data_IF_207403645678
#
_entry.id   IF_207403645678
#
_cell.length_a   1.000
_cell.length_b   1.000
_cell.length_c   1.000
_cell.angle_alpha   90.00
_cell.angle_beta   90.00
_cell.angle_gamma   90.00
#
_symmetry.space_group_name_H-M   'P 1'
#
loop_
_entity.id
_entity.type
_entity.pdbx_description
1 polymer ?
#
# COMPACT_ATOMS: atom_id res chain seq x y z
N UNK A 1 -11.47 55.47 -7.75
CA UNK A 1 -10.66 55.63 -6.17
C UNK A 1 -10.04 54.90 -5.54
N UNK A 2 -8.92 54.19 -6.14
CA UNK A 2 -7.31 54.82 -5.64
C UNK A 2 -7.37 54.82 -4.46
N UNK A 3 -6.63 53.43 -3.82
CA UNK A 3 -4.91 54.15 -3.44
C UNK A 3 -4.19 52.78 -3.53
N UNK A 4 -3.05 53.39 -4.36
CA UNK A 4 -1.62 52.35 -4.58
C UNK A 4 -0.89 52.81 -3.10
N UNK A 5 -0.20 52.19 -2.52
CA UNK A 5 1.35 52.22 -2.36
C UNK A 5 2.22 51.14 -2.37
N UNK A 6 3.27 51.03 -3.61
CA UNK A 6 4.57 50.41 -3.24
C UNK A 6 5.36 50.95 -2.53
N UNK A 7 6.29 50.17 -1.53
CA UNK A 7 7.87 50.41 -2.06
C UNK A 7 8.43 49.64 -0.78
N UNK A 8 9.59 49.01 -1.50
CA UNK A 8 10.88 48.72 -1.43
C UNK A 8 11.50 48.29 -0.04
N UNK A 9 12.06 46.69 0.20
CA UNK A 9 13.20 46.49 1.48
C UNK A 9 14.05 45.35 0.88
N UNK A 10 15.18 46.07 0.15
CA UNK A 10 16.33 44.57 -0.09
C UNK A 10 17.02 44.32 1.24
N UNK A 11 17.43 43.08 1.39
CA UNK A 11 17.88 42.48 2.63
C UNK A 11 18.43 41.12 2.17
N UNK A 12 19.41 40.99 1.62
CA UNK A 12 20.12 39.85 1.77
C UNK A 12 21.08 40.05 2.67
N UNK A 13 20.97 38.79 3.62
CA UNK A 13 22.26 38.82 4.37
C UNK A 13 22.99 37.13 4.08
N UNK A 14 24.13 37.73 3.38
CA UNK A 14 25.18 35.69 3.48
C UNK A 14 25.59 35.95 4.90
N UNK A 15 25.70 34.59 5.46
CA UNK A 15 26.98 34.52 6.51
C UNK A 15 27.84 33.28 6.10
N UNK A 16 28.99 33.28 6.16
CA UNK A 16 29.82 32.64 5.61
C UNK A 16 30.26 31.98 6.96
N UNK A 17 30.68 30.90 6.68
CA UNK A 17 31.70 30.22 7.16
C UNK A 17 31.98 29.43 8.45
N UNK A 18 32.24 28.34 9.12
CA UNK A 18 32.97 27.51 9.77
C UNK A 18 33.07 26.35 8.99
N UNK A 19 34.38 25.99 9.07
CA UNK A 19 35.06 25.03 8.06
C UNK A 19 35.55 23.97 9.62
N UNK A 20 35.60 23.16 10.27
CA UNK A 20 36.91 22.24 11.22
C UNK A 20 36.57 20.58 10.88
N UNK A 21 37.38 20.12 10.39
CA UNK A 21 38.01 19.15 10.16
C UNK A 21 37.52 18.05 10.80
N UNK A 22 37.44 16.71 10.16
CA UNK A 22 38.43 15.60 9.94
C UNK A 22 38.81 14.92 10.94
N UNK A 23 39.02 14.13 11.79
CA UNK A 23 39.63 13.09 12.30
C UNK A 23 39.44 11.57 12.07
N UNK A 24 40.44 11.23 11.00
CA UNK A 24 40.28 9.93 10.73
C UNK A 24 41.20 9.50 11.92
N UNK A 25 41.01 7.90 12.73
CA UNK A 25 41.85 7.40 13.60
C UNK A 25 42.10 5.79 12.99
N UNK A 26 42.35 5.21 12.58
CA UNK A 26 42.81 4.08 11.97
C UNK A 26 43.33 3.25 13.43
N UNK A 27 43.10 1.43 13.33
CA UNK A 27 43.54 1.04 14.38
C UNK A 27 43.71 -0.41 13.53
N UNK A 28 45.15 -0.79 12.90
CA UNK A 28 45.50 -2.07 12.43
C UNK A 28 46.02 -2.79 13.88
N UNK A 29 46.06 -3.93 14.10
CA UNK A 29 46.47 -4.81 13.53
C UNK A 29 46.67 -6.71 14.33
N UNK A 30 46.15 -7.31 13.79
CA UNK A 30 46.61 -8.64 14.51
C UNK A 30 46.57 -9.64 13.65
N UNK A 31 47.89 -10.20 12.58
CA UNK A 31 48.18 -11.95 12.07
C UNK A 31 48.93 -12.58 12.51
N UNK A 32 48.45 -13.46 13.33
CA UNK A 32 49.65 -14.75 13.85
C UNK A 32 49.14 -16.23 12.88
N UNK A 33 50.08 -16.39 11.95
CA UNK A 33 49.37 -17.57 11.37
C UNK A 33 49.81 -18.96 12.10
N UNK A 34 49.14 -20.02 11.44
CA UNK A 34 49.32 -21.31 11.89
C UNK A 34 48.44 -22.53 11.54
N UNK A 35 48.89 -22.78 10.03
CA UNK A 35 48.81 -24.28 9.62
C UNK A 35 47.92 -25.49 9.59
N UNK A 36 47.06 -25.65 8.77
CA UNK A 36 46.73 -26.66 7.71
C UNK A 36 46.40 -28.39 8.09
N UNK A 37 44.90 -28.10 8.25
CA UNK A 37 44.73 -29.86 7.04
C UNK A 37 43.19 -29.88 7.48
N UNK A 38 42.33 -29.91 6.33
CA UNK A 38 41.50 -31.04 6.12
C UNK A 38 39.76 -30.96 6.52
N UNK A 39 39.13 -30.27 6.17
CA UNK A 39 37.69 -29.87 6.63
C UNK A 39 37.04 -29.90 4.55
N UNK A 40 36.53 -31.17 4.01
CA UNK A 40 35.11 -30.80 2.55
C UNK A 40 34.32 -29.25 3.27
N UNK A 41 34.55 -28.42 2.23
CA UNK A 41 33.51 -27.47 2.02
C UNK A 41 31.98 -28.30 1.86
N UNK A 42 31.31 -27.42 3.07
CA UNK A 42 29.98 -27.74 2.92
C UNK A 42 29.81 -26.41 2.20
N UNK A 43 29.58 -26.19 1.34
CA UNK A 43 28.77 -25.19 0.10
C UNK A 43 27.25 -24.61 0.83
N UNK A 44 27.70 -23.82 2.15
CA UNK A 44 26.51 -23.13 2.29
C UNK A 44 25.57 -22.67 0.96
N UNK A 45 24.33 -23.23 0.94
CA UNK A 45 23.18 -22.80 0.29
C UNK A 45 22.58 -22.02 1.11
N UNK A 46 23.51 -20.47 0.32
CA UNK A 46 22.70 -19.38 0.35
C UNK A 46 21.18 -19.60 0.20
N UNK A 47 20.42 -19.62 1.10
CA UNK A 47 18.70 -19.48 0.06
C UNK A 47 18.67 -18.12 -0.14
N UNK A 48 18.60 -18.16 -1.42
CA UNK A 48 18.36 -17.12 -2.43
C UNK A 48 17.24 -16.99 -2.25
N UNK A 49 16.41 -15.88 -1.14
CA UNK A 49 15.04 -15.30 -1.10
C UNK A 49 14.69 -15.20 -2.71
N UNK A 50 14.14 -15.96 -2.85
CA UNK A 50 13.37 -16.06 -4.20
C UNK A 50 12.87 -14.44 -4.36
N UNK A 51 13.54 -14.03 -5.47
CA UNK A 51 12.70 -12.79 -5.97
C UNK A 51 10.97 -13.43 -6.15
N UNK A 52 10.06 -13.38 -5.72
CA UNK A 52 8.60 -13.70 -5.87
C UNK A 52 7.99 -12.92 -7.34
N UNK A 53 8.34 -13.61 -8.01
CA UNK A 53 7.43 -13.04 -9.71
C UNK A 53 6.15 -13.05 -9.44
N UNK A 54 5.63 -11.82 -9.77
CA UNK A 54 4.14 -11.52 -9.72
C UNK A 54 3.37 -12.46 -10.46
N UNK A 55 3.77 -13.65 -11.40
CA UNK A 55 3.15 -14.69 -12.29
C UNK A 55 3.20 -15.65 -11.06
N UNK A 56 4.31 -15.89 -10.10
CA UNK A 56 3.59 -17.34 -9.11
C UNK A 56 2.70 -16.39 -8.42
N UNK A 57 2.72 -15.27 -7.81
CA UNK A 57 1.66 -14.65 -6.74
C UNK A 57 0.89 -14.92 -7.47
N UNK A 58 0.38 -14.51 -8.93
CA UNK A 58 -0.70 -14.29 -9.72
C UNK A 58 -1.48 -15.66 -9.86
N UNK A 59 -0.69 -16.56 -10.04
CA UNK A 59 -1.02 -18.38 -10.15
C UNK A 59 -1.54 -18.88 -8.79
N UNK A 60 -1.05 -17.82 -7.31
CA UNK A 60 -1.35 -18.38 -6.36
C UNK A 60 -3.12 -17.92 -6.16
N UNK A 61 -3.06 -16.71 -6.39
CA UNK A 61 -4.30 -16.13 -6.23
C UNK A 61 -5.30 -15.53 -7.04
N UNK A 62 -4.97 -15.93 -8.27
CA UNK A 62 -5.95 -15.71 -9.54
C UNK A 62 -6.28 -14.12 -9.94
N UNK A 63 -7.07 -14.15 -10.63
CA UNK A 63 -7.53 -12.86 -11.09
C UNK A 63 -8.14 -12.21 -10.09
N UNK A 64 -8.58 -10.92 -9.84
CA UNK A 64 -9.73 -10.29 -8.96
C UNK A 64 -10.92 -10.13 -10.13
N UNK A 65 -11.04 -10.06 -11.06
CA UNK A 65 -12.21 -9.57 -11.70
C UNK A 65 -13.35 -10.27 -11.68
N UNK A 66 -13.23 -12.27 -11.57
CA UNK A 66 -14.48 -12.97 -11.04
C UNK A 66 -14.79 -12.95 -9.15
N UNK A 67 -14.13 -12.44 -8.68
CA UNK A 67 -14.06 -12.21 -7.54
C UNK A 67 -15.10 -11.10 -6.99
N UNK A 68 -14.42 -9.98 -7.85
CA UNK A 68 -14.96 -8.71 -8.11
C UNK A 68 -16.72 -8.49 -8.35
N UNK A 69 -16.57 -9.39 -9.46
CA UNK A 69 -18.14 -9.43 -9.77
C UNK A 69 -19.02 -10.74 -8.63
N UNK A 70 -18.48 -11.63 -8.31
CA UNK A 70 -18.63 -11.91 -6.43
C UNK A 70 -19.33 -11.08 -5.72
N UNK A 71 -18.06 -10.27 -5.56
CA UNK A 71 -19.16 -9.41 -4.50
C UNK A 71 -19.80 -8.46 -4.79
N UNK A 72 -19.92 -7.99 -6.28
CA UNK A 72 -20.80 -7.63 -6.42
C UNK A 72 -22.65 -7.93 -6.57
N UNK A 73 -22.26 -9.36 -6.70
CA UNK A 73 -23.70 -10.20 -6.90
C UNK A 73 -24.01 -10.34 -5.20
N UNK A 74 -23.37 -10.63 -3.99
CA UNK A 74 -23.36 -10.66 -2.86
C UNK A 74 -23.79 -9.63 -2.25
N UNK A 75 -23.38 -8.04 -2.94
CA UNK A 75 -24.28 -6.86 -2.62
C UNK A 75 -25.67 -7.36 -2.77
N UNK A 76 -25.86 -7.76 -4.08
CA UNK A 76 -27.08 -6.92 -4.96
C UNK A 76 -28.03 -8.40 -4.23
N UNK A 77 -28.08 -9.18 -3.43
CA UNK A 77 -28.34 -10.73 -3.06
C UNK A 77 -28.77 -10.01 -1.75
N UNK A 78 -27.75 -9.54 -1.13
CA UNK A 78 -28.63 -8.45 0.06
C UNK A 78 -29.21 -7.49 0.02
N UNK A 79 -29.48 -7.06 -1.15
CA UNK A 79 -30.18 -5.82 -1.30
C UNK A 79 -29.83 -4.29 -1.04
N UNK A 80 -28.31 -4.99 -1.55
CA UNK A 80 -27.18 -3.12 -1.21
C UNK A 80 -26.89 -3.00 -2.49
N UNK A 81 -28.18 -2.76 -3.09
CA UNK A 81 -28.28 -2.34 -4.18
C UNK A 81 -27.45 -0.38 -4.97
N UNK A 82 -27.93 0.33 -3.51
CA UNK A 82 -27.04 1.46 -3.71
C UNK A 82 -25.81 1.66 -3.74
N UNK A 83 -25.28 0.99 -2.69
CA UNK A 83 -23.53 0.68 -2.70
C UNK A 83 -23.41 0.11 -3.84
N UNK A 84 -23.86 -0.93 -4.80
CA UNK A 84 -23.36 -1.49 -5.73
C UNK A 84 -23.66 -0.51 -7.09
N UNK A 85 -24.37 0.50 -7.38
CA UNK A 85 -24.99 2.05 -7.93
C UNK A 85 -23.80 3.05 -7.56
N UNK A 86 -23.05 2.90 -6.51
CA UNK A 86 -21.93 3.95 -6.31
C UNK A 86 -20.75 3.59 -6.82
N UNK A 87 -20.26 2.74 -7.12
CA UNK A 87 -19.42 2.07 -7.89
C UNK A 87 -18.67 2.99 -9.11
N UNK A 88 -17.71 3.36 -9.12
CA UNK A 88 -16.83 4.05 -10.63
C UNK A 88 -16.33 3.01 -11.43
N UNK A 89 -16.87 3.08 -12.76
CA UNK A 89 -16.35 1.89 -13.37
C UNK A 89 -14.58 2.02 -13.63
N UNK A 90 -13.84 0.66 -13.65
CA UNK A 90 -12.53 0.07 -13.96
C UNK A 90 -11.96 0.98 -14.95
N UNK A 91 -10.84 1.14 -14.78
CA UNK A 91 -9.94 2.04 -15.75
C UNK A 91 -9.48 0.51 -16.71
N UNK A 92 -9.03 0.90 -17.82
CA UNK A 92 -8.88 0.01 -18.80
C UNK A 92 -7.12 0.26 -18.59
N UNK A 93 -5.97 -0.70 -18.75
CA UNK A 93 -4.61 -0.82 -18.85
C UNK A 93 -3.81 0.36 -19.20
N UNK A 94 -4.45 1.10 -20.03
CA UNK A 94 -4.27 2.04 -21.00
C UNK A 94 -3.96 3.54 -20.67
N UNK A 95 -5.50 3.61 -19.84
CA UNK A 95 -5.78 4.78 -18.52
C UNK A 95 -5.12 4.70 -17.56
N UNK A 96 -4.88 3.36 -17.29
CA UNK A 96 -4.64 3.08 -15.49
C UNK A 96 -2.60 3.91 -15.63
N UNK A 97 -2.23 2.76 -16.63
CA UNK A 97 -0.56 3.44 -16.99
C UNK A 97 -0.77 4.94 -17.44
N UNK A 98 -1.36 5.80 -17.76
CA UNK A 98 -1.28 7.33 -18.12
C UNK A 98 -1.51 8.30 -17.30
N UNK A 99 -2.37 7.83 -16.70
CA UNK A 99 -2.43 8.26 -14.57
C UNK A 99 -1.46 8.02 -13.60
N UNK A 100 -0.66 6.82 -13.83
CA UNK A 100 0.31 6.04 -13.23
C UNK A 100 1.46 7.09 -13.74
N UNK A 101 2.06 7.39 -14.83
CA UNK A 101 2.95 8.29 -15.82
C UNK A 101 2.85 9.56 -15.48
N UNK A 102 1.61 10.08 -15.79
CA UNK A 102 1.35 11.56 -15.49
C UNK A 102 2.11 11.70 -13.80
N UNK A 103 2.06 11.01 -13.28
CA UNK A 103 2.35 11.43 -11.69
C UNK A 103 3.52 11.10 -11.78
N UNK A 104 4.28 10.41 -12.41
CA UNK A 104 5.90 10.12 -12.44
C UNK A 104 5.97 8.64 -12.05
N UNK A 105 4.80 7.90 -11.77
CA UNK A 105 5.49 6.61 -11.42
C UNK A 105 6.07 6.05 -12.70
N UNK A 106 7.51 5.20 -12.24
CA UNK A 106 7.90 4.27 -13.29
C UNK A 106 7.02 3.31 -13.49
N UNK A 107 7.18 2.71 -14.81
CA UNK A 107 6.54 1.90 -15.24
C UNK A 107 6.67 0.17 -14.72
N UNK A 108 5.00 -0.24 -14.34
CA UNK A 108 5.06 -1.53 -13.74
C UNK A 108 5.30 -1.20 -12.07
N UNK A 109 5.60 0.10 -12.05
CA UNK A 109 5.44 0.73 -10.03
C UNK A 109 4.36 -0.36 -9.58
N UNK A 110 3.55 -0.27 -10.39
CA UNK A 110 1.61 -0.46 -9.37
C UNK A 110 1.49 -1.47 -10.16
N UNK A 111 1.79 -3.18 -10.08
CA UNK A 111 1.07 -4.00 -10.74
C UNK A 111 0.47 -5.29 -10.16
N UNK A 112 0.15 -5.68 -10.72
CA UNK A 112 -0.41 -7.49 -10.14
C UNK A 112 -1.61 -6.96 -9.61
N UNK A 113 -2.05 -7.65 -8.56
CA UNK A 113 -3.71 -7.43 -8.24
C UNK A 113 -4.16 -6.17 -7.88
N UNK A 114 -3.17 -4.97 -7.24
CA UNK A 114 -3.75 -3.69 -7.46
C UNK A 114 -3.85 -3.34 -8.59
N UNK A 115 -3.12 -3.35 -9.65
CA UNK A 115 -3.68 -2.43 -10.82
C UNK A 115 -5.18 -3.54 -11.34
N UNK A 116 -5.09 -4.71 -11.27
CA UNK A 116 -6.37 -5.45 -11.44
C UNK A 116 -7.52 -4.98 -10.84
N UNK A 117 -7.56 -4.72 -9.93
CA UNK A 117 -8.20 -3.91 -8.57
C UNK A 117 -9.13 -2.67 -9.25
N UNK A 118 -7.98 -1.75 -9.66
CA UNK A 118 -7.73 -0.71 -10.23
C UNK A 118 -8.86 -0.74 -11.56
N UNK A 119 -8.47 -1.55 -11.96
CA UNK A 119 -9.40 -2.28 -13.83
C UNK A 119 -10.92 -2.60 -13.24
N UNK A 120 -10.87 -2.72 -12.09
CA UNK A 120 -12.18 -3.50 -12.34
C UNK A 120 -12.98 -2.31 -11.26
N UNK A 121 -12.78 -1.78 -10.27
CA UNK A 121 -13.22 -0.05 -9.78
C UNK A 121 -12.47 0.45 -9.62
N UNK A 122 -12.80 2.03 -9.98
CA UNK A 122 -12.25 3.08 -9.46
C UNK A 122 -12.67 4.02 -8.86
N UNK A 123 -12.90 3.57 -7.31
CA UNK A 123 -13.37 4.23 -6.38
C UNK A 123 -14.46 3.98 -6.56
N UNK A 124 -15.30 5.62 -6.21
CA UNK A 124 -16.93 5.87 -6.49
C UNK A 124 -17.58 6.86 -7.55
N UNK A 125 -18.30 6.68 -8.07
CA UNK A 125 -18.92 7.84 -8.53
C UNK A 125 -19.41 9.24 -7.83
N UNK A 126 -19.28 9.78 -9.38
CA UNK A 126 -18.91 11.61 -8.69
C UNK A 126 -20.51 11.79 -7.76
N UNK A 127 -20.27 12.42 -6.74
CA UNK A 127 -21.31 12.23 -5.51
C UNK A 127 -21.95 11.24 -4.72
N UNK A 128 -21.39 9.61 -5.02
CA UNK A 128 -22.21 8.55 -4.53
C UNK A 128 -21.03 7.83 -3.93
N UNK A 129 -20.42 8.19 -2.92
CA UNK A 129 -19.65 7.65 -2.04
C UNK A 129 -20.80 6.83 -1.20
N UNK A 130 -20.06 5.34 -0.51
CA UNK A 130 -20.47 4.38 -0.12
C UNK A 130 -19.56 3.55 0.92
N UNK A 131 -19.84 2.91 1.73
CA UNK A 131 -18.88 1.96 2.72
C UNK A 131 -19.01 0.92 2.18
N UNK A 132 -17.70 0.57 1.80
CA UNK A 132 -17.66 -0.90 1.43
C UNK A 132 -16.48 -1.76 2.42
N UNK A 133 -15.41 -0.68 3.32
CA UNK A 133 -15.04 -1.66 4.19
C UNK A 133 -15.90 -0.92 5.49
N UNK A 134 -15.39 -1.06 6.83
CA UNK A 134 -15.88 -0.48 7.65
C UNK A 134 -15.32 0.84 7.92
N UNK A 135 -14.13 0.97 8.37
CA UNK A 135 -13.40 1.98 8.96
C UNK A 135 -12.71 2.45 7.67
N UNK A 136 -12.40 2.14 6.62
CA UNK A 136 -11.48 2.94 5.15
C UNK A 136 -12.48 2.71 3.82
N UNK A 137 -12.34 3.66 3.39
CA UNK A 137 -12.95 4.19 2.01
C UNK A 137 -12.13 3.68 0.89
N UNK A 138 -12.24 2.71 0.17
CA UNK A 138 -12.24 2.25 -1.42
C UNK A 138 -11.67 3.90 -2.29
N UNK A 139 -10.57 3.66 -2.66
CA UNK A 139 -10.05 4.59 -3.28
C UNK A 139 -10.12 4.74 -5.14
N UNK A 140 -10.06 5.68 -5.58
CA UNK A 140 -9.79 5.82 -6.76
C UNK A 140 -8.20 5.56 -7.25
N UNK A 141 -7.56 5.68 -8.10
CA UNK A 141 -6.26 5.29 -8.61
C UNK A 141 -5.84 6.90 -8.23
N UNK A 142 -6.52 8.02 -8.45
CA UNK A 142 -5.94 9.41 -8.38
C UNK A 142 -5.78 9.68 -7.01
N UNK A 143 -7.13 9.04 -6.40
CA UNK A 143 -6.54 9.26 -4.80
C UNK A 143 -5.57 8.64 -4.10
N UNK A 144 -5.52 6.96 -4.38
CA UNK A 144 -4.42 6.45 -4.10
C UNK A 144 -3.00 6.81 -4.63
N UNK A 145 -3.15 7.83 -5.41
CA UNK A 145 -1.45 8.36 -5.54
C UNK A 145 -1.67 9.98 -4.79
N UNK A 146 -2.48 10.22 -4.70
CA UNK A 146 -2.57 11.55 -3.70
C UNK A 146 -2.24 10.76 -1.98
N UNK A 147 -3.14 9.88 -1.93
CA UNK A 147 -2.82 9.19 -0.49
C UNK A 147 -1.44 8.66 -0.02
N UNK A 148 -0.50 7.89 -1.03
CA UNK A 148 0.70 7.65 -1.20
C UNK A 148 1.78 8.53 -0.65
N UNK A 149 1.61 9.97 -1.86
CA UNK A 149 2.46 11.11 -2.03
C UNK A 149 2.34 11.83 -0.50
N UNK A 150 1.06 11.86 0.13
CA UNK A 150 0.85 12.13 1.93
C UNK A 150 1.59 11.40 2.46
N UNK A 151 1.09 10.03 2.51
CA UNK A 151 2.01 9.46 3.21
C UNK A 151 3.74 9.41 3.09
N UNK A 152 4.41 9.41 2.12
CA UNK A 152 5.56 9.55 2.34
C UNK A 152 6.05 11.02 2.20
N UNK A 153 5.64 11.75 2.12
CA UNK A 153 5.81 13.15 2.51
C UNK A 153 5.82 13.26 4.10
N UNK A 154 4.74 12.41 5.10
CA UNK A 154 4.80 12.76 6.62
C UNK A 154 5.94 11.65 7.32
N UNK A 155 5.70 10.16 6.26
CA UNK A 155 6.89 9.60 6.81
C UNK A 155 8.39 9.53 6.55
N UNK A 156 8.37 11.05 5.30
CA UNK A 156 10.30 11.34 5.15
C UNK A 156 11.34 10.47 4.64
N UNK A 157 12.40 10.66 4.63
CA UNK A 157 13.78 10.46 3.91
C UNK A 157 13.73 9.15 5.39
N UNK A 158 12.98 7.78 4.86
CA UNK A 158 13.11 6.32 6.06
C UNK A 158 14.50 5.85 5.02
N UNK A 159 15.19 4.97 5.98
CA UNK A 159 16.28 4.13 5.47
C UNK A 159 16.29 3.12 6.40
N UNK A 160 16.67 1.63 6.55
CA UNK A 160 16.74 0.85 7.22
C UNK A 160 16.05 0.00 7.72
N UNK A 161 14.69 0.32 7.06
CA UNK A 161 13.33 -0.69 7.03
C UNK A 161 13.62 -2.33 6.37
N UNK A 162 13.12 -3.36 6.98
CA UNK A 162 13.59 -4.36 5.93
C UNK A 162 12.97 -3.91 4.53
N UNK A 163 14.24 -4.10 3.34
CA UNK A 163 13.58 -4.52 2.16
C UNK A 163 13.17 -5.40 1.40
N UNK A 164 12.34 -6.37 1.99
CA UNK A 164 11.55 -7.49 1.96
C UNK A 164 10.05 -7.33 2.65
N UNK A 165 9.43 -8.25 2.50
CA UNK A 165 7.68 -8.08 2.27
C UNK A 165 7.69 -9.18 3.64
N UNK A 166 6.56 -9.25 4.33
CA UNK A 166 6.37 -9.83 5.21
C UNK A 166 6.76 -9.16 6.89
N UNK A 167 7.58 -7.99 6.86
CA UNK A 167 8.14 -7.49 7.99
C UNK A 167 7.73 -6.34 8.28
N UNK A 168 7.23 -5.62 9.52
CA UNK A 168 7.33 -4.20 9.96
C UNK A 168 8.04 -3.21 9.36
N UNK A 169 8.04 -2.70 8.59
CA UNK A 169 8.45 -1.30 8.24
C UNK A 169 8.34 -0.22 9.02
N UNK A 170 7.77 -0.12 10.24
CA UNK A 170 7.22 0.42 11.60
C UNK A 170 7.62 1.99 10.74
N UNK A 171 6.70 2.00 9.63
CA UNK A 171 6.28 3.69 8.37
C UNK A 171 6.01 3.08 7.36
N UNK A 172 5.45 4.04 6.58
CA UNK A 172 5.12 4.14 5.20
C UNK A 172 6.04 3.66 4.47
N UNK A 173 6.57 3.15 3.31
CA UNK A 173 7.47 2.94 2.43
C UNK A 173 6.98 2.99 0.80
N UNK A 174 7.59 3.45 0.48
CA UNK A 174 7.27 3.82 -1.37
C UNK A 174 6.67 2.60 -1.92
N UNK A 175 7.41 1.14 -1.19
CA UNK A 175 6.63 0.00 -2.06
C UNK A 175 4.84 0.00 -1.54
N UNK A 176 4.95 0.37 -0.44
CA UNK A 176 3.15 0.51 -0.09
C UNK A 176 2.46 0.99 -1.24
N UNK A 177 1.52 0.67 -1.35
CA UNK A 177 0.70 0.97 -2.53
C UNK A 177 -0.80 1.08 -1.81
N UNK A 178 -1.40 2.00 -1.33
CA UNK A 178 -2.98 2.17 -0.05
C UNK A 178 -3.80 1.67 -1.69
N UNK A 179 -5.25 1.18 -1.48
CA UNK A 179 -5.82 0.93 -2.40
C UNK A 179 -7.24 1.60 -1.07
N UNK A 180 -7.34 1.68 0.20
CA UNK A 180 -8.57 1.69 0.91
C UNK A 180 -7.69 2.98 2.24
N UNK A 181 -8.14 4.35 2.05
CA UNK A 181 -7.74 5.23 3.33
C UNK A 181 -8.78 5.70 3.95
N UNK A 182 -8.95 6.30 5.50
CA UNK A 182 -9.28 6.93 6.19
C UNK A 182 -8.74 7.72 7.32
N UNK A 183 -8.88 9.05 7.21
CA UNK A 183 -7.95 9.88 8.56
C UNK A 183 -6.87 9.34 8.70
N UNK A 184 -6.27 8.85 7.56
CA UNK A 184 -5.04 7.94 8.18
C UNK A 184 -4.43 6.76 8.68
N UNK A 185 -5.73 6.05 8.59
CA UNK A 185 -5.90 4.48 8.26
C UNK A 185 -5.91 3.77 7.05
N UNK A 186 -4.82 3.16 6.40
CA UNK A 186 -5.10 2.53 5.24
C UNK A 186 -5.06 1.00 5.12
N UNK A 187 -5.69 0.69 3.69
CA UNK A 187 -4.86 -0.99 3.69
C UNK A 187 -4.34 -0.83 2.55
N UNK A 188 -3.12 -1.75 2.84
CA UNK A 188 -2.04 -1.90 1.70
C UNK A 188 -1.71 -2.20 1.38
N UNK A 189 -1.35 -2.88 -0.03
CA UNK A 189 -0.47 -3.95 -0.53
C UNK A 189 1.03 -4.03 -0.42
N UNK A 190 1.59 -4.59 0.32
CA UNK A 190 2.93 -4.24 0.76
C UNK A 190 4.09 -4.94 -0.66
N UNK A 191 4.27 -4.30 -1.53
CA UNK A 191 5.46 -4.62 -2.78
C UNK A 191 6.47 -4.45 -3.41
N UNK A 192 7.02 -4.69 -1.51
CA UNK A 192 8.31 -4.91 -1.21
C UNK A 192 8.73 -6.57 -2.05
N UNK A 193 10.11 -6.80 -2.39
CA UNK A 193 10.56 -8.02 -2.32
C UNK A 193 10.60 -9.33 -1.69
N UNK A 194 10.18 -10.26 -2.44
CA UNK A 194 10.27 -11.55 -0.52
C UNK A 194 8.50 -12.22 -1.05
N UNK A 195 8.66 -13.75 -0.05
CA UNK A 195 7.61 -14.42 -0.70
C UNK A 195 6.14 -14.17 0.30
N UNK A 196 6.39 -12.73 0.91
CA UNK A 196 5.07 -12.39 1.21
C UNK A 196 4.58 -10.90 0.22
N UNK A 197 5.49 -10.64 -0.74
CA UNK A 197 5.11 -9.77 -2.19
C UNK A 197 3.30 -9.48 -2.29
N UNK A 198 2.93 -8.93 -2.23
CA UNK A 198 1.56 -8.40 -2.40
C UNK A 198 0.58 -9.07 -1.22
N UNK A 199 1.47 -8.85 -0.26
CA UNK A 199 0.46 -8.88 1.07
C UNK A 199 -0.44 -7.51 1.86
N UNK A 200 -1.69 -7.98 1.68
CA UNK A 200 -2.06 -6.81 2.26
C UNK A 200 -1.88 -6.56 3.70
N UNK A 201 -1.83 -5.28 4.37
CA UNK A 201 -1.46 -4.90 5.71
C UNK A 201 -2.64 -3.76 6.19
N UNK A 202 -3.12 -3.80 7.37
CA UNK A 202 -3.39 -2.70 7.87
C UNK A 202 -2.39 -1.77 8.46
N UNK A 203 -2.43 -0.65 7.67
CA UNK A 203 -1.15 0.67 8.52
C UNK A 203 -2.05 1.47 9.06
N UNK A 204 -2.08 1.97 10.11
CA UNK A 204 -2.29 3.29 10.87
C UNK A 204 -1.23 4.41 11.56
N UNK A 205 -1.47 5.82 11.70
CA UNK A 205 -0.83 6.19 12.20
C UNK A 205 0.09 6.44 13.61
N UNK A 206 -0.27 5.30 14.44
CA UNK A 206 0.13 5.33 15.84
C UNK A 206 1.04 4.38 15.03
N UNK A 207 0.56 2.80 15.30
CA UNK A 207 1.35 1.33 15.40
C UNK A 207 1.85 1.09 13.89
N UNK A 208 1.73 2.16 12.95
CA UNK A 208 2.29 1.89 11.39
C UNK A 208 1.48 0.46 10.96
N UNK A 209 2.65 -0.53 10.75
CA UNK A 209 2.05 -1.66 10.14
C UNK A 209 2.90 -3.04 11.16
N UNK A 210 2.78 -2.50 12.52
CA UNK A 210 3.13 -3.51 13.44
C UNK A 210 1.61 -3.92 14.06
N UNK A 211 2.14 -5.39 14.75
CA UNK A 211 0.90 -6.51 15.24
C UNK A 211 -0.68 -6.28 14.47
N UNK A 212 -0.54 -5.39 13.00
CA UNK A 212 -2.07 -5.76 12.51
C UNK A 212 -2.30 -6.61 11.57
N UNK A 213 -3.67 -6.32 11.49
CA UNK A 213 -4.17 -7.33 10.84
C UNK A 213 -3.88 -7.46 9.39
N UNK A 214 -3.55 -8.45 8.46
CA UNK A 214 -2.78 -9.01 7.22
C UNK A 214 -3.67 -10.16 7.00
N UNK A 215 -3.64 -9.76 5.15
CA UNK A 215 -4.19 -10.87 4.50
C UNK A 215 -3.23 -11.13 3.34
N UNK A 216 -3.27 -12.55 3.16
CA UNK A 216 -2.07 -12.92 2.30
C UNK A 216 -1.96 -12.48 0.72
N UNK A 217 -3.20 -11.59 0.04
CA UNK A 217 -3.22 -11.09 -0.91
C UNK A 217 -4.93 -10.21 -1.38
N UNK A 218 -4.96 -9.36 -1.61
CA UNK A 218 -6.30 -8.37 -2.33
C UNK A 218 -7.63 -9.56 -2.13
N UNK A 219 -7.22 -10.54 -2.94
CA UNK A 219 -8.17 -11.14 -3.48
C UNK A 219 -8.54 -12.15 -2.13
N UNK A 220 -8.17 -12.17 -0.84
CA UNK A 220 -8.13 -12.85 0.47
C UNK A 220 -9.20 -11.80 1.28
N UNK A 221 -8.61 -10.56 0.96
CA UNK A 221 -9.42 -9.50 1.11
C UNK A 221 -10.81 -9.57 0.80
N UNK A 222 -11.05 -9.58 -0.72
CA UNK A 222 -12.33 -9.64 -1.53
C UNK A 222 -12.90 -10.83 -0.63
N UNK A 223 -12.63 -12.14 -0.54
CA UNK A 223 -12.58 -13.80 -0.55
C UNK A 223 -13.41 -13.19 1.15
N UNK A 224 -13.17 -12.61 2.09
CA UNK A 224 -13.31 -12.46 3.44
C UNK A 224 -14.43 -11.35 2.90
N UNK A 225 -14.38 -10.50 2.77
CA UNK A 225 -15.78 -9.41 2.47
C UNK A 225 -16.69 -10.00 2.01
N UNK A 226 -16.35 -10.89 0.85
CA UNK A 226 -17.49 -11.23 0.22
C UNK A 226 -18.25 -12.43 1.17
N UNK A 227 -17.70 -13.20 2.04
CA UNK A 227 -17.70 -13.73 2.89
C UNK A 227 -18.93 -13.33 4.15
N UNK A 228 -18.39 -12.15 4.71
CA UNK A 228 -18.93 -11.28 5.48
C UNK A 228 -20.22 -10.71 5.26
N UNK A 229 -20.72 -10.24 3.98
CA UNK A 229 -21.24 -9.80 3.44
C UNK A 229 -22.55 -10.65 3.31
N UNK A 230 -22.23 -12.20 2.47
CA UNK A 230 -23.24 -12.99 2.15
C UNK A 230 -23.50 -13.78 3.17
N UNK A 231 -22.96 -14.28 4.87
CA UNK A 231 -23.35 -14.58 5.54
C UNK A 231 -23.47 -14.37 6.83
N UNK A 232 -23.02 -12.91 6.93
CA UNK A 232 -23.00 -12.11 8.41
C UNK A 232 -21.97 -12.40 9.18
N UNK A 233 -21.15 -12.97 8.55
CA UNK A 233 -19.88 -13.33 9.71
C UNK A 233 -18.98 -12.24 9.29
N UNK A 234 -18.12 -12.25 10.37
CA UNK A 234 -17.43 -11.32 10.86
C UNK A 234 -16.33 -11.28 9.23
N UNK A 235 -15.86 -9.52 9.45
CA UNK A 235 -14.88 -8.91 8.67
C UNK A 235 -14.07 -8.30 9.56
N UNK A 236 -12.87 -8.75 10.06
CA UNK A 236 -11.98 -7.73 11.35
C UNK A 236 -12.53 -7.40 11.92
N UNK A 237 -13.62 -8.44 12.94
CA UNK A 237 -14.11 -7.78 13.89
C UNK A 237 -15.97 -6.72 13.52
N UNK A 238 -16.08 -6.80 12.36
CA UNK A 238 -17.23 -5.95 11.97
C UNK A 238 -18.28 -7.03 11.33
N UNK A 239 -19.50 -6.98 11.15
CA UNK A 239 -20.63 -7.32 10.90
C UNK A 239 -21.03 -6.40 10.10
N UNK A 240 -21.42 -7.17 8.70
CA UNK A 240 -22.36 -6.49 7.72
C UNK A 240 -23.66 -6.72 7.87
N UNK A 241 -24.53 -5.36 7.48
CA UNK A 241 -25.74 -5.53 7.33
C UNK A 241 -26.16 -4.89 6.47
N UNK A 242 -27.45 -4.53 5.87
CA UNK A 242 -27.90 -3.72 4.70
C UNK A 242 -29.24 -3.01 5.48
N UNK A 243 -28.95 -1.65 5.31
CA UNK A 243 -30.04 -0.91 5.66
C UNK A 243 -30.40 0.41 4.79
N UNK A 244 -31.53 0.40 4.17
CA UNK A 244 -31.92 1.67 3.16
C UNK A 244 -31.63 1.24 1.59
N UNK A 245 -31.21 0.05 1.65
CA UNK A 245 -30.56 -0.73 0.12
C UNK A 245 -28.61 -0.76 0.55
N UNK A 246 -28.10 0.22 1.12
CA UNK A 246 -27.01 0.65 1.34
C UNK A 246 -26.36 -0.43 2.38
N UNK A 247 -25.11 -0.84 1.99
CA UNK A 247 -24.12 -1.67 3.10
C UNK A 247 -23.21 -0.97 4.43
N UNK A 248 -23.44 -1.41 5.56
CA UNK A 248 -23.94 -0.59 7.04
C UNK A 248 -23.06 -1.95 7.38
N UNK A 249 -21.77 -1.39 8.60
CA UNK A 249 -20.55 -2.38 9.33
C UNK A 249 -21.46 -1.62 10.79
N UNK A 250 -21.28 -2.78 11.56
CA UNK A 250 -21.28 -2.59 13.30
C UNK A 250 -20.02 -3.34 13.75
N UNK A 251 -19.90 -3.03 15.09
CA UNK A 251 -18.71 -3.04 15.58
C UNK A 251 -19.15 -4.65 16.59
N UNK A 252 -18.36 -5.14 16.70
CA UNK A 252 -18.97 -6.84 17.23
C UNK A 252 -18.50 -6.39 18.66
#
# INVERSE_FOLDING_TARGET
MFFESEINGRGAVTMSGCSVREDQEALAEDNSDGGSRLGRSREGKGRVFGVTDDRVFSDQYGPLRPRWDQLLAALSERGAYRTVDSFAPGLTYDQAERILEEAGFAPGAVRGQILDLFQCVNGFAAGRWTRVFPDVDLLSLREMISARATMLEVAGARSGYPSYAGFPAYGFVPEYIPFAERDGYLLVADLRSGSQWGEVLRYDKIDADDGTTKWPSVASVLDNLIGAIATGSEFDGWTADVVDGELTWSLR
#
